data_IF_737871721396
#
_entry.id   IF_737871721396
#
_cell.length_a   1.000
_cell.length_b   1.000
_cell.length_c   1.000
_cell.angle_alpha   90.00
_cell.angle_beta   90.00
_cell.angle_gamma   90.00
#
_symmetry.space_group_name_H-M   'P 1'
#
loop_
_entity.id
_entity.type
_entity.pdbx_description
1 polymer ?
#
# COMPACT_ATOMS: atom_id res chain seq x y z
N UNK A 1 -50.84 19.97 1.11
CA UNK A 1 -49.88 18.95 1.42
C UNK A 1 -49.30 19.13 2.54
N UNK A 2 -49.40 17.90 3.50
CA UNK A 2 -49.66 18.26 4.98
C UNK A 2 -48.15 18.53 5.38
N UNK A 3 -47.42 19.29 6.17
CA UNK A 3 -46.28 19.69 6.95
C UNK A 3 -45.86 18.81 7.70
N UNK A 4 -46.62 17.65 8.43
CA UNK A 4 -46.09 16.38 8.47
C UNK A 4 -45.85 15.11 7.89
N UNK A 5 -45.99 14.95 6.29
CA UNK A 5 -44.58 14.81 5.39
C UNK A 5 -43.72 14.44 4.70
N UNK A 6 -43.74 15.97 5.01
CA UNK A 6 -42.16 16.64 4.49
C UNK A 6 -40.78 16.47 5.51
N UNK A 7 -41.88 16.26 6.85
CA UNK A 7 -40.58 15.52 7.78
C UNK A 7 -40.38 14.65 8.11
N UNK A 8 -41.56 13.45 7.70
CA UNK A 8 -41.17 12.07 7.41
C UNK A 8 -40.31 11.76 6.72
N UNK A 9 -40.05 12.55 5.21
CA UNK A 9 -39.11 12.37 3.92
C UNK A 9 -37.97 12.78 4.63
N UNK A 10 -37.69 14.12 5.38
CA UNK A 10 -36.33 14.27 5.98
C UNK A 10 -35.48 13.63 6.95
N UNK A 11 -36.45 12.87 8.20
CA UNK A 11 -36.22 11.65 8.80
C UNK A 11 -35.67 10.56 7.71
N UNK A 12 -36.26 10.08 6.77
CA UNK A 12 -35.62 8.87 5.90
C UNK A 12 -34.56 9.29 5.04
N UNK A 13 -34.08 10.44 4.40
CA UNK A 13 -32.74 10.79 4.44
C UNK A 13 -31.51 11.15 4.98
N UNK A 14 -32.06 11.29 6.43
CA UNK A 14 -30.65 10.93 7.01
C UNK A 14 -30.06 9.78 7.58
N UNK A 15 -30.66 8.83 7.27
CA UNK A 15 -30.09 7.46 7.84
C UNK A 15 -29.32 7.07 6.66
N UNK A 16 -28.98 7.65 5.31
CA UNK A 16 -28.32 7.23 4.38
C UNK A 16 -26.92 7.69 4.49
N UNK A 17 -26.53 8.52 5.51
CA UNK A 17 -25.25 9.35 5.57
C UNK A 17 -24.12 8.72 6.66
N UNK A 18 -23.93 7.10 6.75
CA UNK A 18 -22.92 6.39 7.10
C UNK A 18 -22.07 5.74 5.90
N UNK A 19 -21.03 7.29 5.48
CA UNK A 19 -20.74 6.72 4.54
C UNK A 19 -19.55 5.53 4.95
N UNK A 20 -19.27 4.80 3.76
CA UNK A 20 -18.43 3.36 4.84
C UNK A 20 -16.90 3.78 4.33
N UNK A 21 -16.65 3.97 5.51
CA UNK A 21 -15.04 3.65 6.36
C UNK A 21 -14.16 2.77 5.41
N UNK A 22 -13.42 2.78 3.99
CA UNK A 22 -12.80 1.95 3.91
C UNK A 22 -11.91 1.98 4.22
N UNK A 23 -11.55 0.55 5.36
CA UNK A 23 -11.04 0.06 6.06
C UNK A 23 -9.44 -0.47 5.50
N UNK A 24 -8.47 0.39 5.61
CA UNK A 24 -7.58 0.08 4.78
C UNK A 24 -6.55 -1.42 5.69
N UNK A 25 -6.32 -2.18 5.03
CA UNK A 25 -5.65 -3.49 5.83
C UNK A 25 -4.11 -3.21 5.55
N UNK A 26 -3.53 -3.47 7.06
CA UNK A 26 -2.28 -3.21 7.58
C UNK A 26 -1.45 -4.94 7.92
N UNK A 27 -0.31 -5.11 7.43
CA UNK A 27 0.27 -6.46 7.36
C UNK A 27 1.87 -5.58 7.71
N UNK A 28 2.42 -6.63 8.74
CA UNK A 28 3.58 -6.41 9.13
C UNK A 28 3.37 -5.18 10.16
N UNK A 29 4.81 -4.28 10.45
CA UNK A 29 5.23 -3.50 11.26
C UNK A 29 4.28 -2.03 10.65
N UNK A 30 3.80 -1.15 11.49
CA UNK A 30 3.28 0.13 11.07
C UNK A 30 4.16 1.00 10.27
N UNK A 31 3.57 1.35 9.55
CA UNK A 31 4.37 2.60 8.49
C UNK A 31 4.74 3.51 9.27
N UNK A 32 5.93 3.94 9.68
CA UNK A 32 6.54 5.05 10.61
C UNK A 32 7.35 6.00 9.16
N UNK A 33 7.20 6.32 8.00
CA UNK A 33 7.96 6.62 7.14
C UNK A 33 6.26 7.60 6.36
N UNK A 34 6.70 9.10 6.37
CA UNK A 34 6.08 9.49 5.97
C UNK A 34 5.86 10.50 4.34
N UNK A 35 7.22 10.61 4.18
CA UNK A 35 7.78 10.70 2.84
C UNK A 35 7.77 9.05 1.70
N UNK A 36 7.02 9.56 0.84
CA UNK A 36 7.17 8.51 -0.61
C UNK A 36 8.02 8.50 -1.16
N UNK A 37 8.90 7.83 -1.75
CA UNK A 37 10.21 7.66 -2.68
C UNK A 37 9.62 7.26 -3.72
N UNK A 38 9.55 7.17 -4.97
CA UNK A 38 9.61 6.91 -5.81
C UNK A 38 10.55 6.27 -6.46
N UNK A 39 9.66 5.04 -7.59
CA UNK A 39 10.68 3.81 -7.75
C UNK A 39 11.55 3.58 -7.97
N UNK A 40 11.28 4.75 -9.10
CA UNK A 40 12.39 4.80 -10.19
C UNK A 40 13.51 5.63 -10.06
N UNK A 41 13.71 6.44 -8.67
CA UNK A 41 14.40 7.23 -8.12
C UNK A 41 15.60 6.28 -7.12
N UNK A 42 15.25 5.46 -6.65
CA UNK A 42 16.06 3.69 -6.40
C UNK A 42 16.50 3.41 -6.91
N UNK A 43 16.15 2.99 -8.31
CA UNK A 43 16.62 2.17 -9.42
C UNK A 43 17.24 2.84 -10.03
N UNK A 44 17.53 4.61 -10.56
CA UNK A 44 17.90 5.11 -11.03
C UNK A 44 19.63 5.47 -10.52
N UNK A 45 19.45 5.38 -9.20
CA UNK A 45 20.48 5.62 -8.11
C UNK A 45 20.61 4.84 -6.67
N UNK A 46 20.32 3.41 -6.75
CA UNK A 46 20.36 2.40 -5.71
C UNK A 46 21.06 2.44 -4.46
N UNK A 47 22.72 3.32 -5.00
CA UNK A 47 24.24 3.27 -3.97
C UNK A 47 23.41 4.51 -3.26
N UNK A 48 22.39 5.47 -3.24
CA UNK A 48 21.90 6.39 -2.78
C UNK A 48 21.53 5.92 -1.53
N UNK A 49 20.23 5.10 -1.67
CA UNK A 49 19.43 4.50 -0.78
C UNK A 49 19.83 3.01 -0.13
N UNK A 50 20.76 2.19 -1.31
CA UNK A 50 21.49 1.38 -0.23
C UNK A 50 21.06 0.95 1.30
N UNK A 51 20.64 0.31 2.05
CA UNK A 51 20.71 -0.03 3.50
C UNK A 51 19.95 1.34 4.31
N UNK A 52 18.90 2.15 3.91
CA UNK A 52 18.07 2.87 4.00
C UNK A 52 16.42 2.45 4.21
N UNK A 53 15.67 3.14 4.90
CA UNK A 53 14.43 2.65 5.31
C UNK A 53 13.90 3.86 4.20
N UNK A 54 12.56 3.24 3.22
CA UNK A 54 12.58 3.86 2.31
C UNK A 54 10.45 3.79 2.55
N UNK A 55 9.49 4.35 2.62
CA UNK A 55 8.52 4.23 1.97
C UNK A 55 8.22 3.81 0.76
N UNK A 56 7.59 3.49 -0.16
CA UNK A 56 7.14 3.66 -1.72
C UNK A 56 5.54 3.40 -1.77
N UNK A 57 4.76 3.51 -2.91
CA UNK A 57 3.62 3.53 -2.99
C UNK A 57 3.50 3.05 -4.48
N UNK A 58 2.47 1.89 -4.99
CA UNK A 58 2.30 1.59 -6.05
C UNK A 58 1.29 0.41 -5.94
N UNK A 59 0.76 -0.24 -6.96
CA UNK A 59 -0.36 -1.48 -7.31
C UNK A 59 0.59 -2.53 -7.76
N UNK A 60 0.00 -3.76 -6.62
CA UNK A 60 0.88 -5.15 -6.66
C UNK A 60 0.44 -5.45 -8.07
N UNK A 61 1.68 -5.85 -9.16
CA UNK A 61 1.37 -6.76 -10.52
C UNK A 61 1.63 -7.72 -10.43
N UNK A 62 2.29 -8.64 -9.40
CA UNK A 62 2.61 -9.63 -9.25
C UNK A 62 2.69 -10.09 -7.60
N UNK A 63 2.77 -11.70 -7.49
CA UNK A 63 2.86 -12.19 -5.96
C UNK A 63 2.93 -13.51 -6.25
N UNK A 64 3.64 -13.90 -4.89
CA UNK A 64 3.96 -15.51 -4.76
C UNK A 64 2.64 -15.84 -3.96
N UNK A 65 2.07 -17.24 -4.29
CA UNK A 65 0.88 -17.75 -3.70
C UNK A 65 1.26 -17.80 -2.13
N UNK A 66 2.06 -17.57 -1.83
CA UNK A 66 2.92 -18.10 -0.28
C UNK A 66 2.76 -16.51 0.11
N UNK A 67 2.62 -15.42 -0.35
CA UNK A 67 2.81 -14.48 0.86
C UNK A 67 4.01 -13.72 0.94
N UNK A 68 5.02 -14.47 0.47
CA UNK A 68 6.56 -13.72 0.79
C UNK A 68 7.15 -13.10 0.11
N UNK A 69 6.83 -12.60 -1.24
CA UNK A 69 7.13 -11.70 -2.07
C UNK A 69 6.32 -10.67 -2.78
N UNK A 70 6.04 -9.38 -3.43
CA UNK A 70 5.63 -9.34 -4.61
C UNK A 70 6.28 -7.96 -4.96
N UNK A 71 5.91 -7.84 -6.56
CA UNK A 71 6.35 -6.82 -7.33
C UNK A 71 5.36 -5.82 -7.53
N UNK A 72 5.73 -4.47 -7.18
CA UNK A 72 5.32 -3.42 -7.19
C UNK A 72 5.48 -2.91 -7.87
N UNK A 73 4.29 -1.68 -8.79
CA UNK A 73 4.93 -0.84 -9.72
C UNK A 73 3.99 0.59 -9.47
N UNK A 74 4.83 1.48 -9.85
CA UNK A 74 4.37 2.84 -9.96
C UNK A 74 4.41 3.21 -10.87
N UNK A 75 4.55 4.73 -11.34
CA UNK A 75 4.05 5.29 -12.72
C UNK A 75 5.95 5.75 -13.06
N UNK A 76 6.99 5.49 -12.06
CA UNK A 76 8.47 5.70 -12.85
C UNK A 76 9.47 4.42 -12.79
N UNK A 77 8.66 2.65 -12.20
CA UNK A 77 9.12 1.89 -12.46
C UNK A 77 8.54 0.84 -11.79
N UNK A 78 8.68 -0.25 -11.51
CA UNK A 78 8.36 -1.38 -10.85
C UNK A 78 9.64 -2.09 -9.93
N UNK A 79 9.29 -2.13 -8.90
CA UNK A 79 10.45 -2.81 -7.64
C UNK A 79 10.34 -4.09 -7.26
N UNK A 80 10.57 -5.54 -7.14
CA UNK A 80 10.39 -6.68 -5.95
C UNK A 80 10.70 -5.90 -4.76
N UNK A 81 9.97 -6.64 -4.04
CA UNK A 81 9.87 -6.74 -2.23
C UNK A 81 9.59 -8.08 -1.46
N UNK A 82 10.46 -8.46 -0.94
CA UNK A 82 10.60 -9.46 -0.06
C UNK A 82 10.14 -9.47 1.21
N UNK A 83 9.34 -10.26 1.96
CA UNK A 83 8.79 -9.99 2.99
C UNK A 83 9.51 -11.15 3.99
N UNK A 84 10.09 -10.51 5.49
CA UNK A 84 10.42 -11.65 6.13
C UNK A 84 9.48 -11.09 7.50
N UNK A 85 8.81 -12.41 8.51
CA UNK A 85 8.05 -12.13 9.95
C UNK A 85 6.55 -11.79 9.07
N UNK A 86 5.83 -11.69 8.10
CA UNK A 86 4.66 -11.87 8.22
C UNK A 86 4.05 -12.08 6.32
N UNK A 87 2.89 -12.73 6.18
CA UNK A 87 2.39 -13.34 4.75
C UNK A 87 1.47 -11.94 4.25
N UNK A 88 1.65 -11.39 3.35
CA UNK A 88 0.86 -10.99 2.72
C UNK A 88 0.10 -11.71 2.06
N UNK A 89 -1.73 -11.53 2.35
CA UNK A 89 -2.48 -12.26 1.68
C UNK A 89 -2.44 -11.63 -0.14
N UNK A 90 -3.24 -12.64 -0.64
CA UNK A 90 -3.87 -12.29 -2.25
C UNK A 90 -3.97 -10.60 -2.24
N UNK A 91 -3.13 -9.73 -3.14
CA UNK A 91 -3.40 -8.26 -3.15
C UNK A 91 -3.14 -8.24 -4.39
N UNK A 92 -3.29 -8.79 -5.79
CA UNK A 92 -2.87 -8.45 -7.10
C UNK A 92 -3.80 -7.31 -7.46
N UNK A 93 -3.60 -6.46 -8.49
CA UNK A 93 -3.97 -5.04 -8.50
C UNK A 93 -4.73 -4.39 -7.01
N UNK A 94 -4.13 -4.73 -5.60
CA UNK A 94 -4.65 -3.46 -4.83
C UNK A 94 -3.08 -2.60 -5.10
N UNK A 95 -3.83 -0.89 -4.27
CA UNK A 95 -2.80 -0.14 -4.25
C UNK A 95 -2.01 -0.37 -2.62
N UNK A 96 -1.47 -0.22 -2.59
CA UNK A 96 -0.57 -0.27 -1.48
C UNK A 96 0.59 0.57 -1.09
N UNK A 97 0.90 0.76 0.24
CA UNK A 97 1.99 1.79 0.44
C UNK A 97 3.34 0.42 1.31
N UNK A 98 4.38 0.31 1.12
CA UNK A 98 5.39 -0.38 1.90
C UNK A 98 6.32 0.11 2.08
N UNK A 99 6.86 -0.13 3.24
CA UNK A 99 8.04 0.89 4.37
C UNK A 99 9.03 -0.97 4.37
N UNK A 100 9.85 -0.31 4.07
CA UNK A 100 11.04 -1.48 3.74
C UNK A 100 12.24 -0.73 3.15
N UNK A 101 13.09 -1.43 4.08
CA UNK A 101 15.07 -1.43 3.42
C UNK A 101 15.50 -1.61 1.97
N UNK A 102 16.09 -0.67 1.41
CA UNK A 102 16.35 -1.01 -0.01
C UNK A 102 17.72 -1.92 0.00
N UNK A 103 17.98 -3.18 -0.22
CA UNK A 103 19.20 -3.86 -0.61
C UNK A 103 19.29 -4.36 -1.84
N UNK A 104 20.56 -4.43 -2.11
CA UNK A 104 21.09 -5.10 -3.73
C UNK A 104 21.74 -6.21 -3.26
N UNK A 105 20.84 -7.00 -3.92
CA UNK A 105 21.27 -8.56 -4.09
C UNK A 105 21.60 -9.36 -5.45
N UNK A 106 22.65 -9.68 -5.90
CA UNK A 106 22.59 -10.11 -7.13
C UNK A 106 23.18 -8.97 -8.16
N UNK A 107 23.04 -7.99 -7.82
CA UNK A 107 23.22 -6.67 -8.64
C UNK A 107 21.86 -6.42 -9.38
N UNK A 108 20.30 -6.52 -8.23
CA UNK A 108 19.57 -6.59 -8.55
C UNK A 108 19.27 -5.59 -7.46
N UNK A 109 18.50 -4.34 -7.38
CA UNK A 109 18.04 -3.39 -6.09
C UNK A 109 16.40 -4.10 -5.82
N UNK A 110 16.68 -4.37 -4.88
CA UNK A 110 15.23 -4.59 -4.27
C UNK A 110 14.69 -4.10 -2.74
N UNK A 111 13.37 -4.24 -2.52
CA UNK A 111 12.91 -4.01 -0.95
C UNK A 111 12.92 -5.19 -0.37
N UNK A 112 13.29 -5.19 0.77
CA UNK A 112 13.13 -5.47 2.46
C UNK A 112 12.20 -5.21 2.97
N UNK A 113 10.47 -5.94 2.83
CA UNK A 113 9.77 -5.13 3.01
C UNK A 113 9.27 -5.34 4.44
N UNK A 114 8.74 -4.28 5.66
CA UNK A 114 8.47 -4.39 6.86
C UNK A 114 7.25 -4.06 7.63
N UNK A 115 6.64 -3.64 6.13
CA UNK A 115 5.21 -2.96 6.62
C UNK A 115 4.90 -2.71 5.60
N UNK A 116 3.28 -2.95 5.55
CA UNK A 116 1.80 -2.65 4.39
C UNK A 116 0.80 -2.34 4.46
N UNK A 117 0.46 -1.42 3.94
CA UNK A 117 -0.94 -0.31 3.70
C UNK A 117 -1.77 -0.80 2.62
N UNK A 118 -2.78 -1.76 2.70
CA UNK A 118 -3.72 -1.89 1.52
C UNK A 118 -4.70 -1.28 1.47
N UNK A 119 -4.91 -0.66 0.00
CA UNK A 119 -6.41 0.02 0.37
C UNK A 119 -7.56 -0.63 -0.51
#
# INVERSE_FOLDING_TARGET
MKRSNLILFAIFIAMFAITGCKKSETFGNPIMTKSVTKIGEILANPAAYEGKTVRVEGEIVDECPGGHWCDIKDETGMIYVEFSGFTLPQKVRAKVAIEGTVMTREAKTMLHGMGVEAK
#
